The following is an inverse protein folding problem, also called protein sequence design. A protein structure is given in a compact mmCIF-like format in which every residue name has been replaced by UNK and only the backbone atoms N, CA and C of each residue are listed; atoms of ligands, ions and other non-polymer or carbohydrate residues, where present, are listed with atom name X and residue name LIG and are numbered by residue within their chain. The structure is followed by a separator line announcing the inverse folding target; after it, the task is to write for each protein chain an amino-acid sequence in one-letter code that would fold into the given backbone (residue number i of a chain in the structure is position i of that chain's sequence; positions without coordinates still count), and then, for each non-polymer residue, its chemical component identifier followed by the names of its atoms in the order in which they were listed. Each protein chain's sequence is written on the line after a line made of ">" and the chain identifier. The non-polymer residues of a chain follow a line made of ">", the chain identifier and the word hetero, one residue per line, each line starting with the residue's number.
data_IF_752541176677
#
_entry.id   IF_752541176677
#
_cell.length_a   1.000
_cell.length_b   1.000
_cell.length_c   1.000
_cell.angle_alpha   90.00
_cell.angle_beta   90.00
_cell.angle_gamma   90.00
#
_symmetry.space_group_name_H-M   'P 1'
#
loop_
_entity.id
_entity.type
_entity.pdbx_description
1 polymer ?
#
# COMPACT_ATOMS: atom_id res chain seq x y z
N UNK A 1 -22.21 41.35 55.76
CA UNK A 1 -22.64 40.14 55.64
C UNK A 1 -23.09 39.74 54.14
N UNK A 2 -22.53 38.80 53.58
CA UNK A 2 -22.55 38.28 52.65
C UNK A 2 -22.56 38.39 51.42
N UNK A 3 -21.53 38.62 50.39
CA UNK A 3 -20.95 38.01 48.64
C UNK A 3 -22.06 37.37 48.36
N UNK A 4 -22.13 37.64 46.96
CA UNK A 4 -21.90 36.63 45.91
C UNK A 4 -21.67 37.19 44.98
N UNK A 5 -20.60 37.13 44.68
CA UNK A 5 -20.15 37.68 42.92
C UNK A 5 -20.72 36.76 41.58
N UNK A 6 -21.37 37.25 40.39
CA UNK A 6 -21.69 36.60 39.53
C UNK A 6 -20.13 35.59 38.75
N UNK A 7 -20.05 34.75 38.83
CA UNK A 7 -19.00 33.94 38.21
C UNK A 7 -19.74 33.53 36.57
N UNK A 8 -18.87 34.66 35.91
CA UNK A 8 -19.22 33.92 34.14
C UNK A 8 -18.72 32.76 34.00
N UNK A 9 -19.11 31.82 33.47
CA UNK A 9 -17.87 30.40 32.90
C UNK A 9 -18.55 30.66 31.99
N UNK A 10 -17.11 31.14 31.34
CA UNK A 10 -16.37 31.12 29.56
C UNK A 10 -15.76 29.24 29.55
N UNK A 11 -16.80 28.53 28.78
CA UNK A 11 -16.24 27.53 28.39
C UNK A 11 -15.19 27.79 27.40
N UNK A 12 -13.83 27.73 27.81
CA UNK A 12 -13.02 27.82 26.44
C UNK A 12 -12.85 26.28 25.96
N UNK A 13 -13.56 26.33 24.89
CA UNK A 13 -13.14 24.94 24.33
C UNK A 13 -11.54 24.92 23.58
N UNK A 14 -10.66 24.11 24.44
CA UNK A 14 -9.31 23.34 23.92
C UNK A 14 -9.64 22.75 22.95
N UNK A 15 -9.56 23.54 21.44
CA UNK A 15 -9.22 22.68 20.34
C UNK A 15 -7.62 22.49 20.73
N UNK A 16 -7.52 21.21 20.88
CA UNK A 16 -6.24 20.31 20.97
C UNK A 16 -5.64 20.35 19.77
N UNK A 17 -4.66 20.60 19.19
CA UNK A 17 -4.49 20.57 17.81
C UNK A 17 -3.81 18.88 17.71
N UNK A 18 -5.09 18.31 16.95
CA UNK A 18 -3.72 16.53 16.42
C UNK A 18 -2.76 16.63 15.76
N UNK A 19 -1.76 16.69 16.08
CA UNK A 19 -0.36 16.22 15.53
C UNK A 19 -0.71 15.37 15.17
N UNK A 20 -0.81 15.09 13.80
CA UNK A 20 -1.14 13.45 12.77
C UNK A 20 0.39 13.67 12.61
N UNK A 21 1.07 12.48 13.49
CA UNK A 21 2.18 12.16 13.51
C UNK A 21 2.47 11.43 12.13
N UNK A 22 2.38 12.43 10.80
CA UNK A 22 2.38 12.11 9.80
C UNK A 22 4.29 11.42 9.89
N UNK A 23 4.42 10.31 10.61
CA UNK A 23 5.56 9.50 10.23
C UNK A 23 5.93 9.57 8.66
N UNK A 24 7.14 10.03 7.86
CA UNK A 24 7.55 10.57 6.92
C UNK A 24 7.65 8.99 6.72
N UNK A 25 6.83 8.09 5.60
CA UNK A 25 6.80 6.97 5.07
C UNK A 25 8.12 7.02 4.36
N UNK A 26 9.38 6.27 4.99
CA UNK A 26 9.78 6.35 3.75
C UNK A 26 9.99 4.91 2.76
N UNK A 27 9.47 5.02 1.91
CA UNK A 27 8.80 4.17 0.61
C UNK A 27 10.28 3.68 0.44
N UNK A 28 10.45 2.36 0.29
CA UNK A 28 11.58 1.45 -0.40
C UNK A 28 11.15 1.10 -1.76
N UNK A 29 11.38 1.96 -3.64
CA UNK A 29 11.16 1.14 -4.14
C UNK A 29 11.79 0.61 -4.83
N UNK A 30 13.23 -0.43 -4.37
CA UNK A 30 13.96 -0.78 -4.85
C UNK A 30 13.43 -2.22 -5.46
N UNK A 31 12.19 -3.13 -4.72
CA UNK A 31 11.54 -3.70 -5.01
C UNK A 31 10.93 -4.28 -6.15
N UNK A 32 10.45 -3.19 -7.14
CA UNK A 32 9.86 -2.43 -8.70
C UNK A 32 11.19 -2.12 -9.33
N UNK A 33 12.31 -2.24 -9.19
CA UNK A 33 13.40 -1.80 -10.12
C UNK A 33 13.34 -2.85 -11.55
N UNK A 34 13.63 -2.09 -12.94
CA UNK A 34 13.47 -2.65 -14.02
C UNK A 34 14.36 -3.95 -13.64
N UNK A 35 14.13 -5.27 -14.17
CA UNK A 35 14.40 -6.82 -14.04
C UNK A 35 13.78 -7.29 -12.94
N UNK A 36 13.35 -6.79 -12.30
CA UNK A 36 12.62 -7.15 -10.83
C UNK A 36 11.61 -8.23 -10.87
N UNK A 37 11.25 -9.26 -10.03
CA UNK A 37 10.02 -9.88 -10.15
C UNK A 37 9.09 -9.66 -8.96
N UNK A 38 7.84 -9.32 -9.37
CA UNK A 38 6.77 -9.89 -8.22
C UNK A 38 6.08 -10.91 -8.56
N UNK A 39 5.76 -11.47 -6.64
CA UNK A 39 4.95 -12.74 -6.59
C UNK A 39 3.99 -12.33 -5.37
N UNK A 40 2.83 -12.57 -6.08
CA UNK A 40 1.78 -12.26 -5.01
C UNK A 40 1.25 -14.31 -5.20
N UNK A 41 0.86 -15.04 -3.87
CA UNK A 41 0.99 -16.42 -4.09
C UNK A 41 0.11 -16.51 -2.82
N UNK A 42 -1.50 -15.93 -2.74
CA UNK A 42 -2.15 -16.33 -1.50
C UNK A 42 -3.06 -17.59 -2.12
N UNK A 43 -3.04 -18.11 -3.59
CA UNK A 43 -3.99 -19.23 -4.09
C UNK A 43 -2.65 -19.80 -5.33
N UNK A 44 -2.69 -20.54 -5.30
CA UNK A 44 -2.65 -21.55 -6.69
C UNK A 44 -3.11 -21.17 -7.85
N UNK A 45 -2.97 -20.77 -8.94
CA UNK A 45 -1.60 -20.48 -9.25
C UNK A 45 -0.92 -19.32 -8.85
N UNK A 46 0.07 -18.98 -8.60
CA UNK A 46 0.91 -18.10 -7.90
C UNK A 46 0.84 -16.84 -8.95
N UNK A 47 0.67 -15.82 -8.55
CA UNK A 47 0.72 -14.52 -9.78
C UNK A 47 2.14 -14.44 -9.99
N UNK A 48 2.66 -14.06 -10.95
CA UNK A 48 4.00 -13.50 -11.06
C UNK A 48 4.21 -12.06 -12.00
N UNK A 49 5.10 -11.11 -11.82
CA UNK A 49 5.22 -10.38 -12.60
C UNK A 49 6.71 -9.62 -13.02
N UNK A 50 7.17 -9.70 -14.24
CA UNK A 50 8.28 -8.97 -14.06
C UNK A 50 8.59 -7.60 -14.56
N UNK A 51 9.07 -6.28 -13.82
CA UNK A 51 8.80 -5.17 -14.28
C UNK A 51 9.82 -5.12 -15.45
N UNK A 52 9.16 -4.27 -16.54
CA UNK A 52 9.53 -4.32 -17.49
C UNK A 52 10.29 -2.40 -17.77
N UNK A 53 9.43 -1.72 -17.13
CA UNK A 53 9.82 -0.26 -16.95
C UNK A 53 9.51 0.15 -15.35
N UNK A 54 10.20 1.00 -14.84
CA UNK A 54 9.81 2.14 -13.35
C UNK A 54 9.49 3.30 -13.97
N UNK A 55 8.74 3.64 -13.19
CA UNK A 55 8.74 5.28 -13.22
C UNK A 55 8.34 5.84 -12.12
N UNK A 56 8.42 7.20 -11.18
CA UNK A 56 7.85 7.81 -10.67
C UNK A 56 7.51 8.91 -10.82
N UNK A 57 5.71 8.97 -11.07
CA UNK A 57 4.83 10.14 -11.52
C UNK A 57 4.89 11.00 -10.41
N UNK A 58 4.48 10.60 -9.66
CA UNK A 58 4.17 11.88 -8.33
C UNK A 58 5.10 11.54 -7.10
N UNK A 59 5.61 12.23 -6.08
CA UNK A 59 6.33 12.40 -5.33
C UNK A 59 6.08 13.79 -4.54
N UNK A 60 5.31 13.54 -3.43
CA UNK A 60 5.25 13.91 -1.98
C UNK A 60 5.66 13.29 -0.65
N UNK A 61 6.08 14.24 0.49
CA UNK A 61 6.11 13.32 1.63
C UNK A 61 5.15 12.92 2.04
N UNK A 62 3.78 12.63 1.83
CA UNK A 62 2.61 11.58 2.50
C UNK A 62 2.71 10.46 1.03
N UNK A 63 3.07 10.40 0.03
CA UNK A 63 2.48 10.28 -1.49
C UNK A 63 3.67 9.55 -2.31
N UNK A 64 3.82 8.34 -2.87
CA UNK A 64 4.39 8.20 -3.88
C UNK A 64 3.53 7.58 -5.08
N UNK A 65 3.83 8.13 -6.00
CA UNK A 65 3.34 7.05 -7.25
C UNK A 65 3.95 6.86 -8.13
N UNK A 66 3.68 5.35 -8.67
CA UNK A 66 4.63 4.58 -9.56
C UNK A 66 3.68 4.38 -10.67
N UNK A 67 4.51 4.35 -11.74
CA UNK A 67 3.95 3.69 -13.18
C UNK A 67 5.14 2.57 -13.47
N UNK A 68 4.71 0.97 -13.73
CA UNK A 68 5.10 0.19 -13.81
C UNK A 68 4.18 -0.59 -14.98
N UNK A 69 5.42 -0.73 -15.71
CA UNK A 69 4.89 -1.64 -16.64
C UNK A 69 5.46 -2.90 -17.05
N UNK A 70 4.79 -4.00 -16.65
CA UNK A 70 4.93 -5.56 -15.78
C UNK A 70 4.51 -6.47 -16.86
N UNK A 71 5.35 -7.67 -17.29
CA UNK A 71 4.57 -8.28 -18.19
C UNK A 71 4.33 -9.77 -16.72
N UNK A 72 3.42 -9.93 -16.82
CA UNK A 72 2.11 -10.94 -16.14
C UNK A 72 2.89 -12.08 -16.22
N UNK A 73 2.36 -13.21 -15.47
CA UNK A 73 2.36 -14.55 -15.87
C UNK A 73 1.68 -15.35 -14.48
N UNK A 74 2.38 -16.39 -14.74
CA UNK A 74 1.74 -17.71 -13.47
C UNK A 74 2.38 -18.69 -13.52
N UNK A 75 2.79 -19.36 -11.68
CA UNK A 75 3.53 -20.72 -11.95
C UNK A 75 2.83 -21.17 -10.55
N UNK A 76 2.31 -22.49 -10.62
CA UNK A 76 1.94 -23.33 -10.16
C UNK A 76 3.11 -23.75 -8.18
N UNK A 77 2.47 -24.08 -7.41
CA UNK A 77 3.45 -23.66 -5.86
C UNK A 77 4.83 -24.65 -6.46
N UNK A 78 4.90 -25.92 -6.36
CA UNK A 78 5.82 -26.24 -6.95
C UNK A 78 6.58 -26.81 -8.11
N UNK A 79 5.91 -25.70 -9.23
CA UNK A 79 6.90 -25.47 -10.39
C UNK A 79 7.74 -24.19 -10.08
N UNK A 80 8.63 -24.63 -11.32
CA UNK A 80 9.78 -23.58 -11.34
C UNK A 80 9.52 -22.79 -12.69
N UNK A 81 8.74 -23.19 -13.82
CA UNK A 81 8.45 -22.96 -14.84
C UNK A 81 7.48 -21.58 -14.81
N UNK A 82 7.46 -20.44 -15.05
CA UNK A 82 6.50 -19.56 -15.03
C UNK A 82 6.05 -19.62 -16.61
N UNK A 83 4.59 -19.41 -16.51
CA UNK A 83 3.67 -19.08 -17.70
C UNK A 83 3.21 -17.89 -18.03
N UNK A 84 4.18 -16.71 -19.13
CA UNK A 84 4.40 -15.63 -19.18
C UNK A 84 3.07 -15.32 -20.05
N UNK A 85 2.27 -13.99 -19.76
CA UNK A 85 1.14 -13.50 -20.72
C UNK A 85 2.55 -12.66 -21.91
N UNK A 86 1.39 -12.87 -23.10
CA UNK A 86 1.54 -12.37 -24.34
C UNK A 86 2.58 -11.31 -24.60
N UNK A 87 1.74 -10.11 -23.94
CA UNK A 87 2.01 -8.49 -23.92
C UNK A 87 2.12 -8.49 -22.41
N UNK A 88 2.88 -6.88 -22.07
CA UNK A 88 3.36 -6.04 -20.94
C UNK A 88 1.87 -5.48 -21.05
N UNK A 89 1.46 -5.12 -19.71
CA UNK A 89 0.55 -3.86 -19.22
C UNK A 89 1.29 -2.82 -18.34
N UNK A 90 0.04 -1.94 -17.95
CA UNK A 90 0.51 -1.21 -17.20
C UNK A 90 0.00 -1.08 -15.70
N UNK A 91 0.81 -0.80 -14.68
CA UNK A 91 -0.15 -0.60 -13.13
C UNK A 91 0.55 0.45 -12.70
N UNK A 92 -0.53 1.33 -12.01
CA UNK A 92 -0.37 2.37 -10.98
C UNK A 92 -0.12 1.95 -9.86
N UNK A 93 0.48 2.62 -8.73
CA UNK A 93 0.87 1.96 -7.67
C UNK A 93 0.95 3.20 -6.86
N UNK A 94 -0.10 3.63 -5.95
CA UNK A 94 0.30 4.90 -5.14
C UNK A 94 0.28 4.54 -3.63
N UNK A 95 1.80 4.69 -3.49
CA UNK A 95 2.41 4.21 -1.79
C UNK A 95 2.12 5.57 -1.30
N UNK A 96 0.69 5.66 0.03
CA UNK A 96 0.50 6.29 0.63
C UNK A 96 0.11 4.95 1.97
N UNK A 97 0.10 5.81 3.10
CA UNK A 97 -0.09 5.69 4.62
C UNK A 97 -1.82 5.53 4.86
N UNK A 98 -2.17 6.40 3.97
CA UNK A 98 -3.84 6.69 4.30
C UNK A 98 -4.61 6.01 3.34
N UNK A 99 -4.28 6.17 2.51
CA UNK A 99 -4.92 5.53 0.61
C UNK A 99 -4.19 4.59 0.13
N UNK A 100 -3.66 3.45 0.34
CA UNK A 100 -2.69 2.81 -0.23
C UNK A 100 -3.78 2.46 -1.44
N UNK A 101 -3.22 2.48 -2.72
CA UNK A 101 -4.28 1.72 -4.07
C UNK A 101 -3.61 0.75 -5.64
N UNK A 102 -3.94 0.48 -6.28
CA UNK A 102 -3.25 -0.18 -6.90
C UNK A 102 -4.16 -0.26 -8.03
N UNK A 103 -3.95 0.29 -9.47
CA UNK A 103 -4.89 0.92 -10.64
C UNK A 103 -4.37 -0.11 -11.63
N UNK A 104 -4.97 -0.64 -12.63
CA UNK A 104 -4.99 -1.38 -13.94
C UNK A 104 -6.17 -0.42 -14.90
N UNK A 105 -5.94 -0.50 -15.94
CA UNK A 105 -6.32 -0.42 -17.07
C UNK A 105 -7.39 0.98 -16.93
N UNK A 106 -7.26 1.83 -16.03
CA UNK A 106 -7.97 2.79 -15.67
C UNK A 106 -8.98 2.70 -14.22
N UNK A 107 -9.10 1.05 -13.57
CA UNK A 107 -9.56 1.10 -12.34
C UNK A 107 -8.95 1.14 -11.41
N UNK A 108 -8.81 1.92 -10.25
CA UNK A 108 -8.51 1.81 -8.75
C UNK A 108 -8.74 1.02 -7.80
N UNK A 109 -8.21 0.02 -7.12
CA UNK A 109 -8.22 -0.32 -6.06
C UNK A 109 -7.92 0.25 -4.73
N UNK A 110 -8.44 0.76 -3.45
CA UNK A 110 -7.81 1.01 -2.64
C UNK A 110 -7.61 -0.71 -1.84
N UNK A 111 -6.33 -0.29 -1.20
CA UNK A 111 -5.54 -1.73 -0.52
C UNK A 111 -6.02 -1.28 1.19
N UNK A 112 -7.26 -1.98 1.49
CA UNK A 112 -7.32 -2.84 2.87
C UNK A 112 -6.65 -3.30 3.24
N UNK A 113 -5.00 -2.39 3.85
CA UNK A 113 -4.11 -3.13 4.33
C UNK A 113 -4.03 -2.76 5.74
N UNK A 114 -4.64 -3.45 6.94
CA UNK A 114 -5.08 -3.89 8.31
C UNK A 114 -4.16 -4.89 8.57
N UNK A 115 -3.10 -5.39 10.05
CA UNK A 115 -2.44 -5.65 10.75
C UNK A 115 -3.22 -7.25 11.06
N UNK A 116 -4.51 -7.12 11.11
CA UNK A 116 -5.63 -8.23 11.48
C UNK A 116 -6.30 -8.68 10.60
N UNK A 117 -6.62 -7.59 9.36
CA UNK A 117 -7.21 -9.01 8.05
C UNK A 117 -7.39 -8.24 6.84
N UNK A 118 -6.53 -8.88 6.22
CA UNK A 118 -6.75 -8.35 4.52
C UNK A 118 -7.69 -9.30 3.79
N UNK A 119 -8.70 -9.06 2.91
CA UNK A 119 -9.19 -9.36 2.29
C UNK A 119 -8.74 -10.39 0.76
N UNK A 120 -9.13 -11.76 1.33
CA UNK A 120 -8.53 -12.89 -0.22
C UNK A 120 -8.25 -12.11 -1.01
N UNK A 121 -9.72 -11.90 -1.75
CA UNK A 121 -9.56 -10.72 -2.93
C UNK A 121 -8.67 -9.89 -3.44
N UNK A 122 -8.13 -9.57 -2.56
CA UNK A 122 -7.06 -8.20 -3.07
C UNK A 122 -5.83 -8.65 -2.16
N UNK A 123 -5.33 -9.63 -1.53
CA UNK A 123 -4.66 -10.24 -0.47
C UNK A 123 -3.62 -10.01 -2.03
N UNK A 124 -3.17 -10.54 -3.09
CA UNK A 124 -2.25 -10.87 -3.75
C UNK A 124 -1.51 -9.25 -4.35
N UNK A 125 -2.90 -8.22 -4.39
CA UNK A 125 -2.86 -6.81 -4.71
C UNK A 125 -2.08 -6.07 -3.12
N UNK A 126 -2.48 -7.09 -1.89
CA UNK A 126 -1.74 -6.23 -1.02
C UNK A 126 -0.10 -6.39 -0.95
N UNK A 127 -0.11 -7.61 -1.31
CA UNK A 127 1.46 -8.59 -1.46
C UNK A 127 2.44 -7.70 -2.85
N UNK A 128 2.00 -7.52 -3.51
CA UNK A 128 2.32 -6.08 -4.61
C UNK A 128 2.61 -5.24 -4.43
N UNK A 129 1.79 -4.51 -3.63
CA UNK A 129 1.64 -3.07 -2.90
C UNK A 129 2.68 -3.36 -2.00
N UNK A 130 3.12 -4.44 -0.89
CA UNK A 130 3.98 -3.82 -0.04
C UNK A 130 5.68 -4.53 -0.77
N UNK A 131 5.81 -4.83 -1.92
CA UNK A 131 7.04 -5.44 -3.26
C UNK A 131 6.86 -4.00 -3.37
N UNK A 132 7.01 -3.26 -3.78
CA UNK A 132 6.49 -2.15 -4.54
C UNK A 132 6.87 -0.68 -3.68
N UNK A 133 6.30 -0.68 -2.98
CA UNK A 133 6.16 0.35 -1.86
C UNK A 133 7.55 0.42 -0.24
N UNK A 134 7.70 -1.55 -0.31
CA UNK A 134 8.26 -1.89 0.90
C UNK A 134 9.64 -2.17 0.45
N UNK A 135 9.18 -3.40 -0.26
CA UNK A 135 10.42 -4.09 -1.01
C UNK A 135 10.05 -5.19 0.19
N UNK A 136 9.04 -5.75 0.10
CA UNK A 136 8.56 -6.36 1.77
C UNK A 136 8.39 -7.72 0.53
N UNK A 137 8.48 -9.18 0.93
CA UNK A 137 8.02 -10.31 0.58
C UNK A 137 8.11 -11.20 1.57
N UNK A 138 6.27 -11.03 2.07
CA UNK A 138 5.77 -11.43 3.16
C UNK A 138 4.46 -11.72 3.41
N UNK A 139 3.72 -11.76 4.63
CA UNK A 139 2.25 -11.68 4.69
C UNK A 139 1.79 -10.51 4.39
N UNK A 140 0.64 -10.28 3.80
CA UNK A 140 0.25 -9.04 3.91
C UNK A 140 0.00 -7.89 5.67
N UNK A 141 -0.48 -8.90 6.23
CA UNK A 141 -1.34 -8.88 7.60
C UNK A 141 0.69 -7.96 8.45
N UNK A 142 1.45 -9.06 8.12
CA UNK A 142 3.03 -9.28 8.86
C UNK A 142 3.41 -7.39 8.04
N UNK A 143 3.49 -7.31 6.56
CA UNK A 143 3.93 -6.08 6.34
C UNK A 143 2.96 -5.29 7.13
N UNK A 144 1.43 -4.91 7.02
CA UNK A 144 0.47 -4.01 7.39
C UNK A 144 1.13 -3.49 9.06
N UNK A 145 1.56 -4.60 10.15
CA UNK A 145 1.93 -4.28 10.89
C UNK A 145 3.53 -3.44 10.98
N UNK A 146 4.19 -4.41 10.33
CA UNK A 146 5.78 -4.08 10.21
C UNK A 146 6.11 -2.46 9.86
N UNK A 147 4.98 -1.81 8.66
CA UNK A 147 5.14 -0.72 8.28
C UNK A 147 4.26 0.04 8.88
N UNK A 148 3.30 -0.36 10.20
CA UNK A 148 2.29 0.95 10.49
C UNK A 148 1.14 1.04 10.07
N UNK A 149 0.68 0.30 8.94
CA UNK A 149 -0.93 0.31 8.15
C UNK A 149 -2.03 0.13 9.26
N UNK A 150 -2.70 0.55 9.11
CA UNK A 150 -4.15 0.31 9.97
C UNK A 150 -5.26 0.95 8.73
N UNK A 151 -5.07 0.41 7.54
CA UNK A 151 -6.36 0.95 6.21
C UNK A 151 -7.48 -0.04 6.22
N UNK A 152 -9.13 0.37 6.49
CA UNK A 152 -9.74 -0.66 6.22
C UNK A 152 -10.92 0.25 5.25
N UNK A 153 -11.90 -0.54 4.41
CA UNK A 153 -13.12 -0.32 3.66
C UNK A 153 -13.85 1.37 4.50
#
# INVERSE_FOLDING_TARGET
>A
MINFLKLGSILTLFSVPFLINTANAKFNHTGVQVGKTLEGCYHNPCSIGKVKQFKILQKSPNQVMLELTILGGSREFNSRKITWNKKPHKTYVTCSKSKPSIGLEGEVDVIPLNPEFVPGMLYNSAQYYLQACHNYYGSAEDGAKRFGYNVTF
#
